data_IF_867042168738
#
_entry.id   IF_867042168738
#
_cell.length_a   1.000
_cell.length_b   1.000
_cell.length_c   1.000
_cell.angle_alpha   90.00
_cell.angle_beta   90.00
_cell.angle_gamma   90.00
#
_symmetry.space_group_name_H-M   'P 1'
#
loop_
_entity.id
_entity.type
_entity.pdbx_description
1 polymer ?
#
# COMPACT_ATOMS: atom_id res chain seq x y z
N UNK A 1 -13.25 -9.92 26.63
CA UNK A 1 -13.71 -10.89 27.15
C UNK A 1 -15.01 -11.71 27.65
N UNK A 2 -16.06 -12.03 27.32
CA UNK A 2 -17.16 -11.98 27.65
C UNK A 2 -17.78 -13.54 28.30
N UNK A 3 -18.21 -13.59 29.01
CA UNK A 3 -18.73 -14.30 30.41
C UNK A 3 -19.75 -15.01 30.21
N UNK A 4 -20.46 -16.21 29.90
CA UNK A 4 -21.43 -16.18 29.84
C UNK A 4 -21.83 -17.41 30.73
N UNK A 5 -22.45 -17.55 31.26
CA UNK A 5 -22.98 -18.64 31.95
C UNK A 5 -21.67 -18.60 32.26
N UNK A 6 -20.81 -19.33 31.24
CA UNK A 6 -19.96 -19.65 32.11
C UNK A 6 -18.86 -19.40 30.78
N UNK A 7 -19.39 -19.87 29.83
CA UNK A 7 -18.73 -19.40 28.38
C UNK A 7 -18.12 -18.20 28.72
N UNK A 8 -16.63 -18.45 28.58
CA UNK A 8 -16.32 -17.48 28.25
C UNK A 8 -15.25 -17.35 26.80
N UNK A 9 -15.78 -16.82 26.00
CA UNK A 9 -14.98 -16.52 24.57
C UNK A 9 -14.88 -15.52 24.49
N UNK A 10 -12.73 -15.76 24.49
CA UNK A 10 -12.30 -14.83 23.80
C UNK A 10 -11.86 -14.43 22.31
N UNK A 11 -12.84 -13.59 21.87
CA UNK A 11 -12.34 -13.07 20.36
C UNK A 11 -11.05 -12.37 20.62
N UNK A 12 -10.25 -12.84 19.64
CA UNK A 12 -8.98 -12.19 19.78
C UNK A 12 -9.12 -11.22 19.04
N UNK A 13 -8.64 -9.65 20.40
CA UNK A 13 -8.88 -8.36 19.68
C UNK A 13 -7.61 -8.20 19.68
N UNK A 14 -7.23 -6.78 19.22
CA UNK A 14 -5.95 -6.24 18.76
C UNK A 14 -5.97 -5.35 17.86
N UNK A 15 -4.95 -4.46 17.44
CA UNK A 15 -4.97 -3.58 16.50
C UNK A 15 -3.87 -3.69 16.31
N UNK A 16 -3.60 -3.52 14.97
CA UNK A 16 -1.96 -3.70 14.18
C UNK A 16 -2.39 -2.22 13.15
N UNK A 17 -1.01 -2.58 12.79
CA UNK A 17 -0.76 -1.45 11.28
C UNK A 17 -0.24 -1.96 10.52
N UNK A 18 -0.42 -1.28 9.21
CA UNK A 18 0.49 -1.33 7.93
C UNK A 18 1.23 -0.21 7.38
N UNK A 19 2.90 -0.14 7.50
CA UNK A 19 3.46 1.06 7.18
C UNK A 19 4.66 0.39 6.07
N UNK A 20 4.93 1.26 5.28
CA UNK A 20 5.78 1.18 4.31
C UNK A 20 6.26 2.53 3.64
N UNK A 21 7.39 2.10 3.09
CA UNK A 21 8.19 3.54 2.10
C UNK A 21 7.68 3.10 0.57
N UNK A 22 7.77 4.24 0.03
CA UNK A 22 8.23 4.24 -1.42
C UNK A 22 9.12 4.77 -1.49
N UNK A 23 9.63 4.05 -2.23
CA UNK A 23 11.12 4.18 -3.24
C UNK A 23 10.69 4.57 -4.37
N UNK A 24 11.56 5.43 -5.50
CA UNK A 24 11.67 6.04 -6.58
C UNK A 24 12.73 5.38 -7.79
N UNK A 25 12.42 4.84 -8.56
CA UNK A 25 14.05 4.48 -9.05
C UNK A 25 13.38 5.42 -10.68
N UNK A 26 14.19 6.29 -10.48
CA UNK A 26 14.01 7.25 -11.63
C UNK A 26 15.08 8.76 -11.66
N UNK A 27 16.41 8.44 -11.10
CA UNK A 27 16.94 9.07 -11.57
C UNK A 27 16.94 10.55 -10.60
N UNK A 28 16.46 10.67 -9.69
CA UNK A 28 15.60 11.88 -9.41
C UNK A 28 14.98 13.06 -10.43
N UNK A 29 14.05 11.83 -11.00
CA UNK A 29 12.94 12.89 -12.41
C UNK A 29 12.51 13.99 -11.64
N UNK A 30 12.68 14.84 -12.39
CA UNK A 30 11.83 16.28 -12.34
C UNK A 30 10.72 16.31 -12.41
N UNK A 31 9.82 15.24 -13.30
CA UNK A 31 8.76 15.52 -13.71
C UNK A 31 7.93 14.20 -12.29
N UNK A 32 8.88 13.67 -11.34
CA UNK A 32 8.43 13.04 -10.45
C UNK A 32 6.86 13.70 -9.66
N UNK A 33 6.04 12.99 -9.43
CA UNK A 33 4.65 13.40 -9.11
C UNK A 33 4.96 14.18 -7.61
N UNK A 34 4.62 15.02 -6.67
CA UNK A 34 4.22 15.40 -5.33
C UNK A 34 3.61 14.30 -4.68
N UNK A 35 3.16 14.02 -5.09
CA UNK A 35 1.91 13.40 -4.14
C UNK A 35 2.35 12.06 -4.60
N UNK A 36 1.65 10.61 -4.21
CA UNK A 36 0.48 9.40 -4.44
C UNK A 36 -0.24 9.20 -3.76
N UNK A 37 -1.41 8.09 -3.49
CA UNK A 37 -2.35 7.54 -3.00
C UNK A 37 -1.91 5.95 -2.87
N UNK A 38 -1.91 6.06 -1.74
CA UNK A 38 -1.67 4.66 -1.28
C UNK A 38 -2.87 3.60 -0.59
N UNK A 39 -3.77 2.94 -1.55
CA UNK A 39 -4.94 2.39 -0.82
C UNK A 39 -4.55 0.99 -0.02
N UNK A 40 -5.13 0.81 1.33
CA UNK A 40 -5.06 0.30 2.12
C UNK A 40 -6.25 -0.56 1.91
N UNK A 41 -5.93 -2.54 1.86
CA UNK A 41 -6.91 -3.50 1.51
C UNK A 41 -6.89 -4.01 2.36
N UNK A 42 -8.25 -4.74 2.83
CA UNK A 42 -8.34 -5.77 4.05
C UNK A 42 -9.41 -6.64 3.33
N UNK A 43 -8.51 -7.82 3.38
CA UNK A 43 -9.18 -9.21 2.41
C UNK A 43 -9.82 -8.75 0.97
N UNK A 44 -8.67 -7.88 0.48
CA UNK A 44 -9.27 -7.51 -1.17
C UNK A 44 -9.86 -6.30 -1.06
N UNK A 45 -10.94 -5.75 -0.30
CA UNK A 45 -10.99 -4.64 -0.23
C UNK A 45 -10.89 -3.17 0.29
N UNK A 46 -10.77 -1.78 -0.32
CA UNK A 46 -10.27 -0.88 -0.74
C UNK A 46 -11.33 -0.74 0.97
N UNK A 47 -10.34 -0.45 1.91
CA UNK A 47 -10.88 0.08 3.23
C UNK A 47 -10.33 1.70 3.57
N UNK A 48 -9.32 2.37 2.91
CA UNK A 48 -8.84 3.37 3.48
C UNK A 48 -7.77 3.26 2.10
N UNK A 49 -7.26 4.96 2.21
CA UNK A 49 -6.86 5.55 1.13
C UNK A 49 -5.52 6.48 1.96
N UNK A 50 -4.39 6.55 1.75
CA UNK A 50 -3.93 7.60 2.75
C UNK A 50 -2.80 8.61 1.26
N UNK A 51 -2.21 9.65 1.28
CA UNK A 51 -1.78 10.65 0.27
C UNK A 51 -0.20 10.16 1.01
N UNK A 52 1.04 10.23 0.25
CA UNK A 52 2.47 9.62 0.71
C UNK A 52 2.82 11.03 -0.36
N UNK A 53 3.83 11.30 0.28
CA UNK A 53 4.34 12.72 -0.42
C UNK A 53 5.47 12.76 -0.07
N UNK A 54 6.62 13.76 -0.41
CA UNK A 54 7.77 14.07 0.18
C UNK A 54 7.73 14.47 1.54
N UNK A 55 7.47 15.33 2.11
CA UNK A 55 6.99 15.91 3.29
C UNK A 55 7.06 14.63 4.36
N UNK A 56 6.46 13.41 4.27
CA UNK A 56 6.62 12.30 5.05
C UNK A 56 7.75 11.50 5.06
N UNK A 57 8.49 11.65 3.98
CA UNK A 57 10.08 11.23 3.49
C UNK A 57 9.67 9.75 2.64
N UNK A 58 8.18 10.01 1.87
CA UNK A 58 7.63 8.94 1.02
C UNK A 58 7.75 7.66 1.94
N UNK A 59 6.71 7.80 3.16
CA UNK A 59 6.62 6.83 4.08
C UNK A 59 5.09 7.27 4.34
N UNK A 60 4.87 6.22 4.68
CA UNK A 60 2.92 5.63 5.14
C UNK A 60 2.69 4.99 6.48
N UNK A 61 1.91 5.43 6.91
CA UNK A 61 1.28 4.38 7.67
C UNK A 61 -0.30 3.84 8.22
N UNK A 62 -0.69 3.18 8.07
CA UNK A 62 -2.25 3.20 8.40
C UNK A 62 -2.21 2.17 9.76
N UNK A 63 -2.58 2.97 10.82
CA UNK A 63 -2.80 2.52 12.46
C UNK A 63 -4.04 1.88 12.99
N UNK A 64 -4.09 1.76 13.53
CA UNK A 64 -5.40 1.52 14.89
C UNK A 64 -6.38 0.86 13.45
N UNK A 65 -5.50 -0.62 13.20
CA UNK A 65 -6.07 -1.25 12.35
C UNK A 65 -7.07 -2.84 13.12
N UNK A 66 -7.87 -3.17 12.43
CA UNK A 66 -8.23 -4.49 13.36
C UNK A 66 -7.65 -5.62 12.98
N UNK A 67 -6.71 -6.02 13.95
CA UNK A 67 -6.05 -7.29 13.15
C UNK A 67 -7.00 -8.90 13.22
N UNK A 68 -8.02 -8.27 13.85
CA UNK A 68 -9.12 -9.95 13.48
C UNK A 68 -10.35 -9.52 13.44
N UNK A 69 -10.86 -10.10 12.72
CA UNK A 69 -12.81 -10.01 12.28
C UNK A 69 -13.11 -10.62 13.90
N UNK A 70 -14.76 -10.28 13.70
CA UNK A 70 -15.50 -10.48 15.07
C UNK A 70 -15.34 -11.96 15.29
N UNK A 71 -15.03 -12.92 14.52
CA UNK A 71 -15.18 -14.30 14.69
C UNK A 71 -13.61 -14.82 14.76
N UNK A 72 -12.44 -13.99 14.99
CA UNK A 72 -11.28 -14.27 15.44
C UNK A 72 -10.32 -14.43 14.41
N UNK A 73 -10.89 -14.26 12.98
CA UNK A 73 -10.03 -14.41 11.61
C UNK A 73 -9.07 -13.43 11.90
N UNK A 74 -8.03 -14.12 11.24
CA UNK A 74 -7.23 -12.09 11.07
C UNK A 74 -7.41 -11.77 9.57
N UNK A 75 -7.50 -10.78 8.96
CA UNK A 75 -7.68 -9.74 8.56
C UNK A 75 -6.43 -9.71 7.31
N UNK A 76 -6.56 -9.97 6.15
CA UNK A 76 -5.54 -9.49 5.37
C UNK A 76 -5.21 -8.26 4.99
N UNK A 77 -4.35 -7.73 5.02
CA UNK A 77 -3.99 -6.60 4.76
C UNK A 77 -2.56 -6.49 3.36
N UNK A 78 -3.66 -5.53 2.69
CA UNK A 78 -2.39 -5.35 1.40
C UNK A 78 -2.31 -4.16 0.88
N UNK A 79 -1.61 -3.50 0.30
CA UNK A 79 -1.48 -2.18 0.18
C UNK A 79 -1.09 -1.95 -1.84
N UNK A 80 -1.81 -0.94 -2.19
CA UNK A 80 -1.80 -0.75 -3.46
C UNK A 80 -1.72 0.48 -3.96
N UNK A 81 -0.59 0.90 -5.30
CA UNK A 81 -0.52 2.30 -5.36
C UNK A 81 -1.67 2.83 -6.49
N UNK A 82 -2.48 4.06 -6.08
CA UNK A 82 -2.92 3.96 -7.47
C UNK A 82 -1.73 4.80 -8.74
N UNK A 83 -2.16 4.37 -9.70
CA UNK A 83 -1.23 4.20 -11.02
C UNK A 83 -0.47 5.45 -11.09
N UNK A 84 0.65 5.70 -11.20
CA UNK A 84 1.41 6.80 -11.48
C UNK A 84 2.00 6.31 -13.04
N UNK A 85 1.17 8.04 -14.03
CA UNK A 85 1.91 7.70 -15.14
C UNK A 85 3.44 8.03 -15.04
N UNK A 86 3.85 7.34 -16.50
CA UNK A 86 5.39 7.23 -16.38
C UNK A 86 6.28 6.21 -15.75
N UNK A 87 5.25 5.56 -14.71
CA UNK A 87 5.97 4.79 -13.73
C UNK A 87 5.57 3.61 -13.60
N UNK A 88 6.44 2.31 -13.42
CA UNK A 88 5.71 1.13 -12.76
C UNK A 88 5.72 0.62 -11.50
N UNK A 89 5.15 0.52 -10.97
CA UNK A 89 4.90 0.20 -9.32
C UNK A 89 5.02 -1.37 -9.39
N UNK A 90 5.55 -1.74 -8.50
CA UNK A 90 5.55 -2.96 -8.02
C UNK A 90 5.96 -2.74 -6.21
N UNK A 91 5.07 -4.03 -5.83
CA UNK A 91 4.87 -3.97 -4.46
C UNK A 91 5.63 -5.28 -3.92
N UNK A 92 6.33 -5.21 -2.61
CA UNK A 92 7.03 -6.33 -1.82
C UNK A 92 6.61 -6.03 -0.59
N UNK A 93 5.72 -7.05 -0.25
CA UNK A 93 5.28 -6.94 1.16
C UNK A 93 4.39 -4.90 1.26
N UNK A 94 4.81 -4.35 2.26
CA UNK A 94 4.24 -3.43 2.14
C UNK A 94 5.08 -1.90 1.79
N UNK A 95 6.19 -2.52 0.86
CA UNK A 95 6.71 -1.46 0.07
C UNK A 95 6.75 -1.39 -0.97
N UNK A 96 6.59 -0.24 -1.53
CA UNK A 96 6.55 0.36 -3.10
C UNK A 96 7.75 1.07 -4.01
N UNK A 97 7.97 0.02 -4.74
CA UNK A 97 8.72 1.17 -5.82
C UNK A 97 8.46 1.12 -6.84
N UNK A 98 8.54 2.18 -7.47
CA UNK A 98 8.16 2.87 -8.92
C UNK A 98 9.58 3.00 -9.38
N UNK A 99 9.36 2.30 -10.52
CA UNK A 99 10.43 2.80 -10.98
C UNK A 99 10.03 3.53 -12.58
N UNK A 100 10.70 4.56 -13.04
CA UNK A 100 10.23 5.37 -14.49
C UNK A 100 10.59 4.49 -15.94
N UNK A 101 9.49 4.43 -16.33
CA UNK A 101 9.73 3.66 -17.74
C UNK A 101 9.52 4.46 -18.98
N UNK A 102 10.66 3.88 -19.55
CA UNK A 102 10.37 5.24 -20.76
C UNK A 102 9.20 5.24 -21.72
N UNK A 103 9.48 6.45 -21.90
CA UNK A 103 8.22 6.64 -22.89
C UNK A 103 9.62 6.89 -23.75
N UNK A 104 10.69 6.27 -24.04
CA UNK A 104 11.02 7.21 -25.01
C UNK A 104 10.88 6.40 -26.02
N UNK A 105 11.18 6.51 -26.08
CA UNK A 105 11.59 6.14 -26.71
C UNK A 105 11.46 5.33 -27.90
N UNK A 106 11.41 5.18 -27.67
CA UNK A 106 11.19 4.60 -28.33
C UNK A 106 11.21 4.41 -28.86
N UNK A 107 11.36 4.36 -28.94
CA UNK A 107 10.86 4.49 -29.69
C UNK A 107 10.83 3.34 -30.12
N UNK A 108 11.28 4.06 -30.51
CA UNK A 108 11.52 3.16 -31.05
C UNK A 108 11.40 2.73 -31.37
N UNK A 109 11.14 2.78 -31.75
CA UNK A 109 11.18 2.11 -32.29
C UNK A 109 11.18 1.48 -32.86
N UNK A 110 11.22 0.89 -32.77
CA UNK A 110 10.57 -0.07 -33.02
C UNK A 110 10.48 -0.35 -34.08
N UNK A 111 10.92 -0.34 -34.17
CA UNK A 111 10.34 -0.97 -34.31
C UNK A 111 10.14 -1.36 -34.89
N UNK A 112 9.95 -2.24 -35.19
CA UNK A 112 9.49 -2.54 -35.61
C UNK A 112 9.20 -3.25 -36.36
N UNK A 113 9.43 -2.93 -36.14
CA UNK A 113 9.36 -3.52 -36.99
C UNK A 113 9.06 -3.82 -36.97
#
# INVERSE_FOLDING_TARGET
SKVKGYDITNTKVGQTKVEGTKTWKDDNAKDRPNMIKVDLLQNGQVVATQKVTEVTGWKYEFKDLAAYDAEGKAYKYEVKEQAVDGYQSKVKGYDITNTKVGQTKVEGTKTWK
#
